data_IF_351415336825
#
_entry.id   IF_351415336825
#
_cell.length_a   1.000
_cell.length_b   1.000
_cell.length_c   1.000
_cell.angle_alpha   90.00
_cell.angle_beta   90.00
_cell.angle_gamma   90.00
#
_symmetry.space_group_name_H-M   'P 1'
#
loop_
_entity.id
_entity.type
_entity.pdbx_description
1 polymer ?
#
# COMPACT_ATOMS: atom_id res chain seq x y z
N UNK A 1 -35.50 24.13 -4.96
CA UNK A 1 -35.24 22.66 -4.95
C UNK A 1 -33.93 22.78 -3.82
N UNK A 2 -33.85 22.85 -2.80
CA UNK A 2 -32.95 22.75 -1.84
C UNK A 2 -32.21 21.11 -2.03
N UNK A 3 -31.04 20.98 -2.46
CA UNK A 3 -29.96 20.40 -2.47
C UNK A 3 -29.80 19.79 -0.72
N UNK A 4 -30.80 18.60 -0.65
CA UNK A 4 -29.89 17.80 1.07
C UNK A 4 -29.11 17.32 0.73
N UNK A 5 -27.62 18.19 0.73
CA UNK A 5 -26.70 17.57 1.06
C UNK A 5 -26.52 16.84 2.24
N UNK A 6 -26.53 15.56 1.98
CA UNK A 6 -25.81 14.79 3.11
C UNK A 6 -25.04 14.99 3.70
N UNK A 7 -25.12 15.64 5.12
CA UNK A 7 -24.62 15.73 6.01
C UNK A 7 -24.21 14.78 7.02
N UNK A 8 -23.09 13.50 6.21
CA UNK A 8 -22.23 12.79 7.07
C UNK A 8 -21.36 13.47 7.67
N UNK A 9 -21.66 13.30 9.45
CA UNK A 9 -21.40 13.87 10.27
C UNK A 9 -19.99 15.00 10.62
N UNK A 10 -20.45 15.89 11.22
CA UNK A 10 -19.65 16.64 11.56
C UNK A 10 -17.79 16.71 11.62
N UNK A 11 -18.01 16.67 10.09
CA UNK A 11 -16.48 16.00 9.80
C UNK A 11 -16.05 17.24 8.92
N UNK A 12 -14.89 17.66 9.28
CA UNK A 12 -14.46 18.90 7.80
C UNK A 12 -13.30 18.65 7.42
N UNK A 13 -13.01 18.87 5.98
CA UNK A 13 -11.69 18.43 5.48
C UNK A 13 -10.36 19.52 6.38
N UNK A 14 -9.29 18.62 6.86
CA UNK A 14 -8.53 18.98 7.70
C UNK A 14 -8.63 18.86 9.17
N UNK A 15 -9.71 18.45 9.22
CA UNK A 15 -10.18 18.22 10.75
C UNK A 15 -9.05 16.66 11.28
N UNK A 16 -8.29 16.54 12.55
CA UNK A 16 -7.96 15.72 13.10
C UNK A 16 -8.72 14.69 13.50
N UNK A 17 -7.77 13.23 12.85
CA UNK A 17 -8.48 12.01 13.71
C UNK A 17 -7.58 11.15 14.50
N UNK A 18 -8.37 10.86 15.17
CA UNK A 18 -7.79 10.22 16.66
C UNK A 18 -8.21 8.98 17.00
N UNK A 19 -7.16 7.89 17.44
CA UNK A 19 -7.92 6.36 18.05
C UNK A 19 -8.55 6.21 19.25
N UNK A 20 -8.58 5.34 20.11
CA UNK A 20 -9.75 5.21 21.15
C UNK A 20 -8.77 5.25 22.46
N UNK A 21 -7.35 5.39 22.05
CA UNK A 21 -5.92 5.99 22.88
C UNK A 21 -5.64 7.52 23.07
N UNK A 22 -6.37 8.07 21.88
CA UNK A 22 -6.29 9.48 21.72
C UNK A 22 -4.34 9.83 20.72
N UNK A 23 -4.02 8.49 20.25
CA UNK A 23 -3.12 8.75 19.05
C UNK A 23 -3.69 9.34 18.46
N UNK A 24 -3.14 9.79 16.97
CA UNK A 24 -3.20 11.06 16.34
C UNK A 24 -2.97 9.96 14.48
N UNK A 25 -4.47 9.78 14.10
CA UNK A 25 -4.11 8.90 13.18
C UNK A 25 -3.93 9.55 11.57
N UNK A 26 -4.20 11.48 11.47
CA UNK A 26 -3.71 11.88 11.18
C UNK A 26 -4.73 13.12 10.50
N UNK A 27 -5.30 13.80 9.23
CA UNK A 27 -6.06 14.48 9.07
C UNK A 27 -6.98 14.17 7.66
N UNK A 28 -8.10 14.79 7.70
CA UNK A 28 -9.44 14.29 6.76
C UNK A 28 -9.07 15.21 5.49
N UNK A 29 -8.91 14.34 4.53
CA UNK A 29 -8.26 15.12 2.94
C UNK A 29 -9.91 14.83 1.89
N UNK A 30 -10.80 14.56 2.72
CA UNK A 30 -12.16 14.30 1.29
C UNK A 30 -13.22 13.40 2.29
N UNK A 31 -14.17 13.86 1.87
CA UNK A 31 -15.51 13.51 2.34
C UNK A 31 -16.54 13.07 1.09
N UNK A 32 -17.03 12.43 0.95
CA UNK A 32 -18.07 11.22 -0.12
C UNK A 32 -19.36 11.04 0.49
N UNK A 33 -20.50 10.36 -0.60
CA UNK A 33 -21.17 9.39 0.41
C UNK A 33 -20.89 8.13 0.98
N UNK A 34 -19.59 7.62 0.52
CA UNK A 34 -19.19 6.73 1.09
C UNK A 34 -18.87 6.99 2.31
N UNK A 35 -18.69 7.96 3.08
CA UNK A 35 -17.47 8.40 4.07
C UNK A 35 -16.65 9.27 4.01
N UNK A 36 -15.30 9.63 4.64
CA UNK A 36 -14.28 10.30 4.82
C UNK A 36 -13.26 9.36 4.74
N UNK A 37 -11.78 10.24 3.95
CA UNK A 37 -10.55 9.93 3.63
C UNK A 37 -9.59 10.72 4.56
N UNK A 38 -8.57 9.32 4.89
CA UNK A 38 -7.71 10.66 6.09
C UNK A 38 -6.29 10.58 5.45
N UNK A 39 -5.63 11.12 5.81
CA UNK A 39 -3.97 11.31 5.38
C UNK A 39 -3.31 11.08 6.66
N UNK A 40 -2.47 9.96 6.84
CA UNK A 40 -1.13 9.62 7.69
C UNK A 40 -0.57 11.20 8.10
N UNK A 41 -0.19 11.30 9.19
CA UNK A 41 0.09 12.80 9.88
C UNK A 41 1.76 12.66 9.17
N UNK A 42 2.28 13.92 8.50
CA UNK A 42 4.01 13.86 8.41
C UNK A 42 4.79 13.77 9.19
N UNK A 43 5.72 12.45 9.37
CA UNK A 43 6.31 12.24 10.31
C UNK A 43 5.96 10.66 11.34
N UNK A 44 5.00 10.18 10.35
CA UNK A 44 4.94 8.64 10.91
C UNK A 44 5.58 7.79 10.34
N UNK A 45 6.30 7.36 10.86
CA UNK A 45 7.58 6.54 10.23
C UNK A 45 6.66 5.68 9.04
N UNK A 46 6.99 6.26 7.90
CA UNK A 46 6.60 5.66 6.57
C UNK A 46 6.78 3.94 6.86
N UNK A 47 6.16 3.25 7.05
CA UNK A 47 5.61 2.19 7.39
C UNK A 47 6.51 1.46 6.42
N UNK A 48 7.91 0.84 7.00
CA UNK A 48 8.93 0.14 6.39
C UNK A 48 8.23 -0.60 5.12
N UNK A 49 8.61 -0.65 3.65
CA UNK A 49 8.06 -1.68 2.69
C UNK A 49 8.14 -3.21 3.25
N UNK A 50 8.63 -3.39 4.27
CA UNK A 50 8.46 -4.47 5.30
C UNK A 50 7.32 -4.55 6.29
N UNK A 51 6.62 -3.61 6.77
CA UNK A 51 5.66 -3.29 7.56
C UNK A 51 3.95 -3.28 6.43
N UNK A 52 4.09 -2.84 5.21
CA UNK A 52 3.13 -3.27 4.60
C UNK A 52 3.08 -4.00 4.05
N UNK A 53 3.86 -5.09 3.81
CA UNK A 53 3.80 -6.46 3.16
C UNK A 53 2.65 -6.94 4.58
N UNK A 54 2.70 -6.79 5.94
CA UNK A 54 2.04 -7.70 6.66
C UNK A 54 0.11 -7.58 6.47
N UNK A 55 0.42 -6.42 6.46
CA UNK A 55 -1.37 -5.39 6.54
C UNK A 55 -2.03 -6.13 5.04
N UNK A 56 -1.13 -5.78 4.19
CA UNK A 56 -2.03 -5.73 2.53
C UNK A 56 -2.02 -7.28 2.57
N UNK A 57 -1.02 -8.54 2.47
CA UNK A 57 -1.32 -9.78 2.41
C UNK A 57 -0.66 -10.06 1.88
N UNK A 58 1.24 -9.83 1.65
CA UNK A 58 2.14 -10.92 1.34
C UNK A 58 2.15 -12.24 1.61
N UNK A 59 1.54 -12.98 0.49
CA UNK A 59 1.47 -14.46 0.42
C UNK A 59 2.65 -14.74 -1.06
N UNK A 60 2.18 -13.84 -1.61
CA UNK A 60 2.71 -14.37 -3.53
C UNK A 60 3.30 -13.54 -3.95
N UNK A 61 4.29 -12.64 -3.93
CA UNK A 61 4.66 -11.69 -4.74
C UNK A 61 6.04 -12.76 -5.16
N UNK A 62 5.71 -13.38 -6.32
CA UNK A 62 6.92 -13.71 -7.24
C UNK A 62 7.48 -13.10 -8.45
N UNK A 63 9.00 -13.68 -7.93
CA UNK A 63 9.49 -12.83 -9.96
C UNK A 63 9.26 -14.12 -10.61
N UNK A 64 9.61 -13.23 -11.93
CA UNK A 64 10.01 -14.47 -13.12
C UNK A 64 10.88 -13.67 -13.99
N UNK A 65 11.22 -14.66 -14.67
CA UNK A 65 12.56 -13.78 -15.32
C UNK A 65 12.29 -14.03 -16.76
N UNK A 66 12.38 -12.93 -17.38
CA UNK A 66 11.87 -12.57 -18.46
C UNK A 66 12.21 -13.54 -19.93
N UNK A 67 13.91 -14.03 -19.85
CA UNK A 67 14.57 -14.87 -20.40
C UNK A 67 14.38 -16.56 -20.62
N UNK A 68 14.66 -17.09 -19.39
CA UNK A 68 14.12 -18.00 -19.34
C UNK A 68 12.77 -18.61 -18.40
N UNK A 69 11.68 -17.19 -18.36
CA UNK A 69 10.67 -18.27 -17.63
C UNK A 69 10.23 -18.48 -15.72
N UNK A 70 11.65 -18.73 -15.12
CA UNK A 70 11.99 -18.93 -14.56
C UNK A 70 11.37 -18.29 -13.37
N UNK A 71 10.96 -18.76 -12.45
CA UNK A 71 10.40 -18.01 -11.07
C UNK A 71 10.66 -18.66 -9.78
N UNK A 72 10.74 -17.30 -8.74
CA UNK A 72 10.90 -17.61 -7.43
C UNK A 72 10.49 -16.79 -6.39
N UNK A 73 10.00 -17.01 -4.61
CA UNK A 73 9.84 -16.26 -4.09
C UNK A 73 10.44 -14.98 -4.12
N UNK A 74 9.68 -13.68 -3.85
CA UNK A 74 10.70 -12.51 -3.47
C UNK A 74 10.55 -12.22 -2.19
N UNK A 75 11.58 -12.53 -1.29
CA UNK A 75 12.14 -12.43 0.10
C UNK A 75 11.61 -11.10 0.16
N UNK A 76 13.23 -10.30 0.31
CA UNK A 76 13.97 -8.78 1.23
C UNK A 76 13.66 -8.54 -0.34
N UNK A 77 14.40 -8.97 -1.11
CA UNK A 77 14.74 -8.25 -2.40
C UNK A 77 14.89 -9.09 -3.72
N UNK A 78 14.62 -8.72 -5.01
CA UNK A 78 14.90 -9.67 -6.36
C UNK A 78 16.58 -9.90 -6.47
N UNK A 79 16.71 -11.45 -6.65
CA UNK A 79 18.16 -11.96 -7.01
C UNK A 79 18.89 -10.60 -7.81
N UNK A 80 20.23 -10.66 -7.81
CA UNK A 80 21.24 -10.51 -8.37
C UNK A 80 20.71 -10.60 -9.95
N UNK A 81 20.86 -11.91 -10.48
CA UNK A 81 20.57 -12.49 -11.71
C UNK A 81 19.47 -13.64 -11.42
N UNK A 82 18.71 -14.33 -12.41
CA UNK A 82 18.51 -15.23 -12.68
C UNK A 82 19.06 -16.79 -11.99
N UNK A 83 18.72 -17.56 -10.91
CA UNK A 83 19.28 -18.94 -10.91
C UNK A 83 19.26 -19.69 -12.00
N UNK A 84 18.49 -19.74 -13.24
CA UNK A 84 17.92 -20.81 -13.93
C UNK A 84 19.19 -20.20 -15.29
N UNK A 85 19.25 -19.24 -16.16
CA UNK A 85 19.69 -18.97 -16.78
C UNK A 85 21.31 -17.58 -17.05
N UNK A 86 21.23 -17.10 -15.89
CA UNK A 86 21.93 -15.99 -15.44
C UNK A 86 21.93 -14.41 -15.74
N UNK A 87 20.86 -14.75 -16.23
CA UNK A 87 19.90 -13.22 -17.06
C UNK A 87 20.54 -11.83 -15.74
N UNK A 88 20.48 -10.61 -16.15
CA UNK A 88 20.43 -9.71 -15.18
C UNK A 88 19.03 -9.35 -14.57
N UNK A 89 19.33 -8.93 -13.27
CA UNK A 89 18.41 -8.43 -12.15
C UNK A 89 17.10 -7.60 -13.33
N UNK A 90 17.79 -6.84 -14.24
CA UNK A 90 16.39 -5.86 -14.97
C UNK A 90 15.68 -6.96 -15.90
N UNK A 91 16.59 -7.95 -16.18
CA UNK A 91 15.51 -9.26 -16.55
C UNK A 91 14.55 -10.12 -16.14
N UNK A 92 14.67 -9.64 -14.53
CA UNK A 92 13.92 -10.26 -13.33
C UNK A 92 12.44 -9.10 -13.00
N UNK A 93 11.28 -9.55 -13.29
CA UNK A 93 9.91 -8.41 -13.34
C UNK A 93 8.62 -9.01 -11.81
N UNK A 94 8.50 -8.51 -11.57
CA UNK A 94 7.05 -8.71 -10.32
C UNK A 94 6.27 -9.65 -11.02
N UNK A 95 5.58 -10.27 -10.17
CA UNK A 95 4.35 -11.51 -10.91
C UNK A 95 3.93 -11.67 -9.81
N UNK A 96 2.34 -11.31 -9.83
CA UNK A 96 1.26 -11.83 -8.78
C UNK A 96 0.62 -13.06 -9.20
N UNK A 97 0.13 -13.83 -9.10
CA UNK A 97 0.08 -15.62 -9.56
C UNK A 97 -1.79 -14.99 -9.21
N UNK A 98 -2.32 -15.12 -10.05
CA UNK A 98 -4.11 -14.81 -10.61
C UNK A 98 -4.93 -15.89 -9.53
#
# INVERSE_FOLDING_TARGET
MASDEPVFSDVSIGQTVYDESGEELGTVRGVDDAGFYVSAPTGSDPLALTDARDVFGTAYVMWRCWECGEMGEIGSELPANCPSCDAPREDLYYWAED
#
